data_IF_906433034581
#
_entry.id   IF_906433034581
#
_cell.length_a   1.000
_cell.length_b   1.000
_cell.length_c   1.000
_cell.angle_alpha   90.00
_cell.angle_beta   90.00
_cell.angle_gamma   90.00
#
_symmetry.space_group_name_H-M   'P 1'
#
loop_
_entity.id
_entity.type
_entity.pdbx_description
1 polymer ?
#
# COMPACT_ATOMS: atom_id res chain seq x y z
N UNK A 1 64.08 -32.32 -13.80
CA UNK A 1 62.19 -32.18 -13.57
C UNK A 1 62.26 -31.98 -12.32
N UNK A 2 62.58 -32.05 -11.11
CA UNK A 2 62.38 -31.45 -9.66
C UNK A 2 62.63 -29.49 -9.51
N UNK A 3 63.75 -29.69 -10.08
CA UNK A 3 64.22 -28.03 -10.44
C UNK A 3 63.36 -27.03 -11.09
N UNK A 4 62.53 -27.85 -12.37
CA UNK A 4 61.36 -27.18 -12.75
C UNK A 4 60.21 -27.24 -12.24
N UNK A 5 59.75 -27.73 -11.28
CA UNK A 5 58.47 -27.75 -10.22
C UNK A 5 58.74 -26.23 -9.15
N UNK A 6 60.40 -26.41 -8.61
CA UNK A 6 60.65 -25.14 -7.74
C UNK A 6 60.47 -23.47 -8.31
N UNK A 7 61.22 -23.47 -9.65
CA UNK A 7 61.28 -22.42 -10.31
C UNK A 7 59.70 -21.94 -10.83
N UNK A 8 58.54 -22.62 -10.75
CA UNK A 8 57.22 -22.58 -11.35
C UNK A 8 56.44 -21.72 -9.91
N UNK A 9 57.13 -22.31 -9.10
CA UNK A 9 56.62 -22.01 -7.26
C UNK A 9 57.20 -20.91 -6.93
N UNK A 10 57.65 -19.85 -7.37
CA UNK A 10 58.43 -18.68 -6.94
C UNK A 10 58.48 -17.57 -7.58
N UNK A 11 57.75 -17.87 -9.33
CA UNK A 11 57.43 -16.46 -10.16
C UNK A 11 55.97 -15.91 -10.60
N UNK A 12 54.58 -17.32 -9.84
CA UNK A 12 53.68 -16.90 -10.42
C UNK A 12 52.27 -16.86 -9.20
N UNK A 13 52.88 -16.80 -8.03
CA UNK A 13 52.12 -17.41 -7.26
C UNK A 13 50.70 -16.01 -6.92
N UNK A 14 51.48 -14.78 -7.83
CA UNK A 14 51.01 -13.88 -7.65
C UNK A 14 49.15 -14.27 -9.14
N UNK A 15 49.81 -14.20 -9.99
CA UNK A 15 48.91 -14.76 -11.19
C UNK A 15 48.01 -16.40 -11.08
N UNK A 16 48.46 -17.12 -10.41
CA UNK A 16 48.03 -18.21 -10.24
C UNK A 16 46.84 -18.02 -9.10
N UNK A 17 46.80 -17.29 -7.97
CA UNK A 17 45.97 -16.63 -6.76
C UNK A 17 45.19 -15.88 -7.72
N UNK A 18 45.55 -14.62 -8.50
CA UNK A 18 44.53 -13.88 -9.32
C UNK A 18 43.65 -14.86 -10.02
N UNK A 19 44.04 -15.99 -10.62
CA UNK A 19 43.73 -16.77 -11.60
C UNK A 19 42.52 -17.52 -10.95
N UNK A 20 42.79 -18.14 -9.85
CA UNK A 20 42.15 -18.84 -9.01
C UNK A 20 40.78 -18.16 -8.22
N UNK A 21 40.96 -16.57 -7.76
CA UNK A 21 39.71 -15.55 -7.50
C UNK A 21 39.40 -15.12 -8.67
N UNK A 22 39.44 -14.55 -9.98
CA UNK A 22 39.26 -15.05 -11.23
C UNK A 22 38.32 -16.01 -11.59
N UNK A 23 38.31 -16.62 -11.21
CA UNK A 23 37.56 -18.39 -12.04
C UNK A 23 36.89 -18.59 -10.78
N UNK A 24 37.22 -18.05 -9.37
CA UNK A 24 35.81 -18.84 -7.55
C UNK A 24 34.77 -17.39 -8.12
N UNK A 25 35.66 -15.94 -8.66
CA UNK A 25 34.06 -15.11 -8.59
C UNK A 25 33.21 -15.01 -10.05
N UNK A 26 33.88 -16.05 -11.25
CA UNK A 26 33.49 -16.33 -12.15
C UNK A 26 32.02 -17.65 -11.57
N UNK A 27 33.07 -18.21 -11.03
CA UNK A 27 32.09 -19.65 -10.86
C UNK A 27 30.99 -19.27 -9.71
N UNK A 28 31.15 -18.09 -8.92
CA UNK A 28 29.70 -17.46 -7.82
C UNK A 28 28.95 -16.67 -8.63
N UNK A 29 29.75 -16.21 -9.51
CA UNK A 29 28.28 -15.27 -10.60
C UNK A 29 27.36 -16.19 -11.40
N UNK A 30 28.27 -17.71 -11.96
CA UNK A 30 27.33 -18.58 -12.84
C UNK A 30 26.31 -18.93 -12.03
N UNK A 31 27.13 -19.37 -10.70
CA UNK A 31 25.63 -19.92 -10.11
C UNK A 31 24.48 -18.95 -9.69
N UNK A 32 25.15 -17.66 -9.19
CA UNK A 32 24.18 -16.92 -8.62
C UNK A 32 22.93 -16.28 -10.25
N UNK A 33 23.63 -16.49 -11.15
CA UNK A 33 22.87 -16.75 -12.69
C UNK A 33 22.08 -18.35 -12.91
N UNK A 34 22.39 -19.22 -12.42
CA UNK A 34 22.19 -20.20 -12.74
C UNK A 34 20.82 -20.66 -11.53
N UNK A 35 20.95 -19.95 -9.99
CA UNK A 35 19.58 -19.98 -9.33
C UNK A 35 18.85 -18.88 -9.28
N UNK A 36 19.21 -17.31 -10.50
CA UNK A 36 18.01 -16.92 -10.26
C UNK A 36 16.84 -17.39 -11.77
N UNK A 37 17.89 -17.73 -12.96
CA UNK A 37 17.04 -18.39 -13.88
C UNK A 37 15.84 -19.51 -13.00
N UNK A 38 16.72 -20.57 -12.44
CA UNK A 38 15.42 -21.71 -11.60
C UNK A 38 14.76 -20.83 -11.07
N UNK A 39 14.79 -20.02 -10.49
CA UNK A 39 14.07 -19.38 -9.65
C UNK A 39 12.59 -18.57 -10.13
N UNK A 40 12.72 -17.85 -11.63
CA UNK A 40 12.28 -17.40 -12.44
C UNK A 40 11.37 -18.24 -13.04
N UNK A 41 11.97 -19.48 -13.62
CA UNK A 41 11.82 -20.88 -13.92
C UNK A 41 10.28 -21.12 -12.85
N UNK A 42 11.03 -21.79 -11.92
CA UNK A 42 9.80 -22.29 -10.81
C UNK A 42 8.88 -21.42 -10.32
N UNK A 43 8.91 -20.06 -10.53
CA UNK A 43 7.94 -18.84 -10.06
C UNK A 43 6.65 -18.88 -10.76
N UNK A 44 7.10 -18.58 -12.82
CA UNK A 44 6.46 -18.56 -14.12
C UNK A 44 5.81 -20.31 -14.11
N UNK A 45 5.75 -21.04 -13.42
CA UNK A 45 5.12 -22.35 -13.57
C UNK A 45 4.29 -22.29 -12.22
N UNK A 46 4.93 -21.92 -11.03
CA UNK A 46 3.80 -21.90 -9.61
C UNK A 46 2.88 -20.87 -9.95
N UNK A 47 2.96 -20.02 -10.69
CA UNK A 47 1.57 -18.77 -10.63
C UNK A 47 0.66 -19.43 -12.16
N UNK A 48 1.50 -20.26 -12.93
CA UNK A 48 0.15 -21.11 -13.78
C UNK A 48 -0.86 -22.40 -13.08
N UNK A 49 -0.04 -23.02 -11.98
CA UNK A 49 -0.51 -24.29 -11.09
C UNK A 49 0.19 -24.57 -10.29
N UNK A 50 -0.03 -25.32 -9.33
CA UNK A 50 0.83 -26.09 -8.32
C UNK A 50 1.46 -27.27 -8.85
N UNK A 51 2.80 -26.90 -10.06
CA UNK A 51 4.01 -27.67 -10.37
C UNK A 51 4.60 -28.33 -9.05
N UNK A 52 4.94 -29.29 -8.42
CA UNK A 52 5.37 -29.91 -7.44
C UNK A 52 6.66 -29.41 -7.24
N UNK A 53 7.39 -29.87 -8.49
CA UNK A 53 8.69 -29.49 -9.23
C UNK A 53 9.28 -28.26 -8.43
N UNK A 54 8.62 -27.11 -9.05
CA UNK A 54 8.68 -25.70 -9.07
C UNK A 54 8.50 -25.27 -7.79
N UNK A 55 7.41 -25.77 -6.68
CA UNK A 55 7.17 -25.50 -5.34
C UNK A 55 8.44 -25.84 -4.47
N UNK A 56 8.72 -27.46 -5.33
CA UNK A 56 10.28 -27.66 -4.38
C UNK A 56 11.78 -26.76 -4.14
N UNK A 57 11.54 -26.71 -5.53
CA UNK A 57 12.73 -25.49 -6.15
C UNK A 57 12.52 -24.09 -5.12
N UNK A 58 11.24 -23.66 -5.11
CA UNK A 58 11.61 -22.16 -4.23
C UNK A 58 11.39 -22.95 -3.16
N UNK A 59 11.08 -23.50 -2.19
CA UNK A 59 10.88 -24.30 -0.68
C UNK A 59 12.39 -24.33 -0.75
N UNK A 60 13.05 -24.53 -1.75
CA UNK A 60 15.04 -24.99 -1.62
C UNK A 60 15.80 -23.62 -1.44
N UNK A 61 15.52 -23.13 -2.61
CA UNK A 61 16.28 -21.92 -2.69
C UNK A 61 15.60 -20.66 -2.53
N UNK A 62 13.99 -20.48 -1.80
CA UNK A 62 13.70 -19.00 -1.45
C UNK A 62 13.81 -19.34 -0.30
N UNK A 63 15.02 -18.58 1.21
CA UNK A 63 14.77 -18.86 2.17
C UNK A 63 13.95 -18.36 3.09
N UNK A 64 13.15 -18.64 4.06
CA UNK A 64 12.19 -18.88 4.92
C UNK A 64 12.37 -17.28 5.20
N UNK A 65 13.63 -16.79 5.59
CA UNK A 65 14.04 -14.68 5.69
C UNK A 65 14.07 -14.51 4.71
N UNK A 66 13.77 -14.48 3.42
CA UNK A 66 14.07 -13.89 2.08
C UNK A 66 13.17 -11.92 2.72
N UNK A 67 14.04 -11.64 2.36
CA UNK A 67 13.68 -9.93 2.89
C UNK A 67 12.83 -9.38 1.78
N UNK A 68 11.81 -8.50 2.32
CA UNK A 68 11.11 -7.28 1.43
C UNK A 68 11.37 -7.76 0.01
N UNK A 69 12.10 -7.41 -0.10
CA UNK A 69 12.19 -6.32 -1.87
C UNK A 69 13.14 -7.46 -2.49
N UNK A 70 14.01 -8.35 -2.07
CA UNK A 70 14.57 -9.35 -2.28
C UNK A 70 14.38 -10.54 -3.73
N UNK A 71 12.80 -10.59 -3.81
CA UNK A 71 12.39 -11.06 -4.83
C UNK A 71 11.77 -10.51 -6.35
N UNK A 72 11.86 -9.46 -5.81
CA UNK A 72 11.03 -8.06 -6.71
C UNK A 72 11.33 -8.57 -8.01
N UNK A 73 12.63 -8.48 -8.63
CA UNK A 73 13.27 -8.16 -9.72
C UNK A 73 13.36 -9.73 -10.74
N UNK A 74 12.69 -10.60 -9.44
CA UNK A 74 12.74 -12.43 -10.08
C UNK A 74 11.29 -12.53 -10.34
N UNK A 75 9.86 -12.09 -9.74
CA UNK A 75 8.86 -11.92 -10.26
C UNK A 75 8.16 -12.47 -11.40
N UNK A 76 7.54 -13.15 -11.70
CA UNK A 76 7.22 -13.46 -13.21
C UNK A 76 6.16 -12.12 -13.57
N UNK A 77 6.31 -11.98 -15.23
CA UNK A 77 5.35 -10.20 -15.59
C UNK A 77 3.77 -11.04 -15.28
N UNK A 78 3.01 -9.49 -15.40
CA UNK A 78 1.52 -10.21 -15.50
C UNK A 78 1.60 -10.51 -16.59
N UNK A 79 1.02 -11.63 -17.04
CA UNK A 79 0.33 -12.39 -18.07
C UNK A 79 -0.58 -11.72 -19.26
N UNK A 80 0.03 -11.51 -20.22
CA UNK A 80 -1.23 -11.35 -21.23
C UNK A 80 -2.60 -12.27 -21.56
N UNK A 81 -3.21 -12.47 -21.71
CA UNK A 81 -4.00 -13.09 -22.25
C UNK A 81 -4.56 -13.58 -23.35
N UNK A 82 -4.76 -14.34 -24.57
CA UNK A 82 -4.27 -14.31 -25.47
C UNK A 82 -6.37 -14.00 -25.74
N UNK A 83 -6.33 -12.89 -27.05
CA UNK A 83 -7.65 -12.40 -27.06
C UNK A 83 -9.37 -13.14 -27.11
N UNK A 84 -8.52 -14.38 -27.78
CA UNK A 84 -9.69 -15.37 -28.00
C UNK A 84 -9.99 -16.55 -27.11
N UNK A 85 -9.39 -16.43 -26.09
CA UNK A 85 -9.73 -17.13 -24.64
C UNK A 85 -10.43 -16.42 -23.68
N UNK A 86 -10.00 -14.73 -24.00
CA UNK A 86 -10.50 -13.79 -23.23
C UNK A 86 -12.17 -13.74 -23.90
N UNK A 87 -12.36 -13.62 -25.16
CA UNK A 87 -13.54 -13.74 -25.31
C UNK A 87 -14.28 -14.46 -25.18
N UNK A 88 -13.69 -15.89 -24.90
CA UNK A 88 -14.51 -17.24 -24.73
C UNK A 88 -14.89 -17.11 -23.42
N UNK A 89 -14.33 -16.64 -22.61
CA UNK A 89 -14.71 -16.29 -21.11
C UNK A 89 -15.65 -15.52 -20.83
N UNK A 90 -15.51 -14.42 -21.71
CA UNK A 90 -16.69 -13.27 -21.69
C UNK A 90 -17.93 -14.00 -21.83
N UNK A 91 -18.06 -14.27 -23.00
CA UNK A 91 -19.06 -15.12 -23.73
C UNK A 91 -19.76 -16.12 -22.30
N UNK A 92 -18.63 -16.58 -22.05
CA UNK A 92 -19.58 -17.85 -20.53
C UNK A 92 -19.58 -17.17 -19.30
N UNK A 93 -19.17 -15.99 -19.31
CA UNK A 93 -19.64 -14.88 -18.02
C UNK A 93 -20.85 -14.19 -18.15
N UNK A 94 -21.09 -14.00 -19.51
CA UNK A 94 -22.44 -12.92 -20.00
C UNK A 94 -23.51 -13.78 -19.94
N UNK A 95 -23.41 -15.22 -20.58
CA UNK A 95 -24.40 -15.97 -20.38
C UNK A 95 -25.24 -16.46 -19.58
N UNK A 96 -25.35 -16.14 -18.23
CA UNK A 96 -26.26 -16.35 -17.19
C UNK A 96 -27.13 -15.41 -17.10
N UNK A 97 -26.35 -13.84 -17.57
CA UNK A 97 -26.91 -12.96 -17.43
C UNK A 97 -28.05 -11.80 -18.08
N UNK A 98 -28.70 -12.53 -19.68
CA UNK A 98 -28.74 -12.04 -20.39
C UNK A 98 -29.88 -13.14 -21.24
N UNK A 99 -30.99 -12.86 -22.21
CA UNK A 99 -31.39 -13.38 -22.63
C UNK A 99 -31.10 -14.47 -23.42
N UNK A 100 -31.75 -15.79 -24.23
CA UNK A 100 -30.93 -16.06 -25.06
C UNK A 100 -30.86 -15.47 -26.64
N UNK A 101 -31.80 -14.51 -26.79
CA UNK A 101 -31.99 -14.09 -27.81
C UNK A 101 -30.62 -12.77 -28.00
N UNK A 102 -30.62 -12.27 -26.82
CA UNK A 102 -28.94 -11.18 -26.30
C UNK A 102 -27.64 -11.97 -26.33
N UNK A 103 -27.94 -13.54 -26.12
CA UNK A 103 -26.72 -14.24 -26.03
C UNK A 103 -26.30 -13.89 -27.40
N UNK A 104 -27.27 -14.83 -28.52
CA UNK A 104 -26.86 -14.99 -29.88
C UNK A 104 -26.01 -13.55 -30.29
N UNK A 105 -26.70 -12.35 -30.27
CA UNK A 105 -26.25 -10.89 -30.29
C UNK A 105 -24.80 -11.03 -30.04
N UNK A 106 -24.59 -11.16 -28.74
CA UNK A 106 -23.42 -11.33 -27.92
C UNK A 106 -22.59 -12.11 -28.86
N UNK A 107 -22.49 -13.23 -29.20
CA UNK A 107 -21.82 -14.36 -29.92
C UNK A 107 -21.56 -13.99 -31.14
N UNK A 108 -22.31 -13.05 -32.17
CA UNK A 108 -21.97 -12.55 -33.17
C UNK A 108 -21.02 -10.89 -33.29
N UNK A 109 -21.44 -10.26 -31.90
CA UNK A 109 -20.54 -9.30 -31.47
C UNK A 109 -18.69 -10.12 -31.25
N UNK A 110 -18.75 -11.28 -30.87
CA UNK A 110 -17.80 -11.44 -30.78
C UNK A 110 -17.24 -11.98 -31.96
N UNK A 111 -17.89 -12.88 -33.14
CA UNK A 111 -16.96 -13.04 -34.02
C UNK A 111 -16.86 -12.04 -34.58
N UNK A 112 -17.54 -10.95 -34.97
CA UNK A 112 -17.07 -9.58 -35.88
C UNK A 112 -15.88 -8.73 -35.01
N UNK A 113 -15.91 -8.95 -33.65
CA UNK A 113 -14.82 -7.87 -32.97
C UNK A 113 -13.67 -9.04 -33.70
N UNK A 114 -13.99 -10.20 -33.10
CA UNK A 114 -12.36 -11.20 -33.05
C UNK A 114 -11.61 -11.10 -34.53
N UNK A 115 -12.41 -10.82 -35.63
CA UNK A 115 -11.67 -10.98 -36.78
C UNK A 115 -11.59 -9.53 -37.27
N UNK A 116 -11.97 -8.61 -36.51
CA UNK A 116 -11.86 -7.31 -36.65
C UNK A 116 -10.83 -6.55 -37.32
N UNK A 117 -10.06 -5.42 -38.10
CA UNK A 117 -8.69 -5.12 -37.75
C UNK A 117 -8.11 -4.24 -36.57
N UNK A 118 -9.74 -3.88 -35.29
CA UNK A 118 -9.60 -3.26 -34.85
C UNK A 118 -8.90 -3.76 -33.32
N UNK A 119 -9.35 -5.22 -33.52
CA UNK A 119 -8.71 -6.02 -32.56
C UNK A 119 -7.40 -6.47 -32.49
N UNK A 120 -7.10 -7.17 -33.79
CA UNK A 120 -5.65 -7.36 -34.00
C UNK A 120 -4.79 -6.33 -33.53
N UNK A 121 -5.09 -5.05 -33.90
CA UNK A 121 -4.34 -3.51 -33.59
C UNK A 121 -4.68 -3.57 -32.33
N UNK A 122 -5.08 -3.45 -31.59
CA UNK A 122 -5.22 -3.38 -29.85
C UNK A 122 -4.46 -4.31 -29.33
N UNK A 123 -4.71 -5.95 -29.93
CA UNK A 123 -3.92 -6.93 -28.95
C UNK A 123 -2.63 -6.59 -29.30
N UNK A 124 -2.27 -6.47 -30.28
CA UNK A 124 -0.66 -5.77 -30.83
C UNK A 124 -0.21 -5.03 -29.81
N UNK A 125 -1.15 -3.40 -29.63
CA UNK A 125 -0.18 -2.69 -28.40
C UNK A 125 -0.35 -3.16 -27.12
N UNK A 126 -1.37 -4.00 -26.91
CA UNK A 126 -1.53 -4.54 -25.51
C UNK A 126 0.15 -5.42 -25.76
N UNK A 127 0.45 -6.13 -26.57
CA UNK A 127 1.65 -7.25 -26.72
C UNK A 127 3.17 -6.27 -26.72
N UNK A 128 2.84 -4.98 -27.62
CA UNK A 128 3.97 -4.54 -27.49
C UNK A 128 4.23 -3.85 -25.74
N UNK A 129 3.36 -3.16 -25.52
CA UNK A 129 3.21 -2.89 -23.51
C UNK A 129 4.00 -4.01 -22.77
N UNK A 130 2.97 -4.82 -22.83
CA UNK A 130 3.72 -6.49 -22.36
C UNK A 130 5.06 -6.44 -22.30
N UNK A 131 5.34 -6.33 -23.49
CA UNK A 131 7.07 -6.36 -23.76
C UNK A 131 7.81 -5.36 -23.11
N UNK A 132 7.39 -4.02 -23.01
CA UNK A 132 7.98 -2.67 -22.62
C UNK A 132 8.06 -2.53 -21.18
N UNK A 133 6.69 -2.86 -20.54
CA UNK A 133 6.24 -2.78 -18.93
C UNK A 133 6.89 -4.05 -17.93
N UNK A 134 6.89 -3.94 -17.22
CA UNK A 134 7.28 -5.31 -15.95
C UNK A 134 5.91 -5.77 -15.90
N UNK A 135 5.05 -5.02 -15.45
CA UNK A 135 3.53 -4.93 -15.39
C UNK A 135 2.77 -3.54 -16.61
N UNK A 136 2.20 -4.40 -17.36
CA UNK A 136 1.45 -3.82 -18.55
C UNK A 136 0.04 -3.20 -17.85
N UNK A 137 -0.15 -3.47 -16.60
CA UNK A 137 -1.66 -2.70 -16.21
C UNK A 137 -1.87 -2.28 -15.17
N UNK A 138 -0.17 -1.92 -14.47
CA UNK A 138 -0.67 -1.29 -13.35
C UNK A 138 -0.95 -0.10 -13.53
N UNK A 139 -0.11 1.04 -14.11
CA UNK A 139 -0.54 2.86 -14.34
C UNK A 139 -2.15 2.58 -14.57
N UNK A 140 -2.32 2.13 -16.09
CA UNK A 140 -3.74 1.75 -16.15
C UNK A 140 -4.79 1.76 -15.06
N UNK A 141 -4.51 0.59 -14.03
CA UNK A 141 -5.46 0.28 -13.19
C UNK A 141 -5.33 1.36 -12.09
N UNK A 142 -4.32 1.74 -11.73
CA UNK A 142 -4.38 2.63 -10.55
C UNK A 142 -5.18 4.35 -11.40
N UNK A 143 -4.71 5.01 -12.46
CA UNK A 143 -5.54 5.57 -12.93
C UNK A 143 -6.80 6.03 -13.35
N UNK A 144 -7.57 4.78 -14.49
CA UNK A 144 -8.86 4.83 -14.47
C UNK A 144 -9.74 3.88 -13.79
N UNK A 145 -9.17 2.78 -12.82
CA UNK A 145 -10.01 1.97 -11.85
C UNK A 145 -10.19 3.39 -10.47
N UNK A 146 -8.96 4.19 -10.35
CA UNK A 146 -8.75 4.75 -9.00
C UNK A 146 -8.68 6.18 -9.36
N UNK A 147 -7.78 6.96 -9.59
CA UNK A 147 -7.55 8.32 -9.94
C UNK A 147 -8.22 9.32 -10.90
N UNK A 148 -8.85 8.96 -12.16
CA UNK A 148 -9.75 9.34 -13.01
C UNK A 148 -10.88 9.75 -12.38
N UNK A 149 -11.45 8.55 -11.29
CA UNK A 149 -12.78 8.42 -10.82
C UNK A 149 -13.07 10.11 -9.92
N UNK A 150 -14.31 10.69 -10.40
CA UNK A 150 -14.54 11.65 -9.39
C UNK A 150 -15.80 11.59 -8.49
N UNK A 151 -16.34 10.74 -8.30
CA UNK A 151 -17.08 10.53 -7.44
C UNK A 151 -16.34 10.88 -5.79
N UNK A 152 -17.11 10.82 -4.91
CA UNK A 152 -16.64 10.85 -3.68
C UNK A 152 -15.70 9.81 -3.11
N UNK A 153 -14.57 9.80 -2.38
CA UNK A 153 -14.25 8.55 -2.04
C UNK A 153 -14.89 7.74 -0.78
N UNK A 154 -15.53 8.17 0.02
CA UNK A 154 -16.18 7.48 1.17
C UNK A 154 -17.51 6.65 0.63
N UNK A 155 -17.22 5.52 0.84
CA UNK A 155 -18.45 4.38 0.16
C UNK A 155 -18.20 4.21 -1.21
N UNK A 156 -17.69 5.21 -2.34
CA UNK A 156 -17.11 5.10 -3.48
C UNK A 156 -15.51 4.42 -4.20
N UNK A 157 -14.77 4.47 -3.42
CA UNK A 157 -14.00 4.06 -3.31
C UNK A 157 -13.25 2.98 -1.92
N UNK A 158 -13.74 4.08 -0.75
CA UNK A 158 -12.76 3.69 0.86
C UNK A 158 -13.24 2.41 1.13
N UNK A 159 -12.67 1.60 1.83
CA UNK A 159 -13.20 0.55 2.33
C UNK A 159 -12.59 0.75 3.93
N UNK A 160 -13.10 -0.51 4.89
CA UNK A 160 -12.88 -0.86 6.15
C UNK A 160 -12.42 -2.21 6.31
N UNK A 161 -11.57 -1.77 7.37
CA UNK A 161 -11.23 -3.37 8.30
C UNK A 161 -11.51 -3.35 9.58
N UNK A 162 -11.95 -3.84 10.35
CA UNK A 162 -11.72 -4.30 12.11
C UNK A 162 -10.58 -5.36 12.26
N UNK A 163 -10.76 -5.32 13.67
CA UNK A 163 -9.72 -5.94 14.41
C UNK A 163 -10.09 -7.27 14.38
N UNK A 164 -9.43 -8.17 14.71
CA UNK A 164 -9.91 -9.94 14.65
C UNK A 164 -11.41 -9.97 15.95
N UNK A 165 -11.94 -11.27 15.53
CA UNK A 165 -12.72 -11.33 15.97
C UNK A 165 -12.98 -11.17 17.49
N UNK A 166 -12.10 -11.89 18.10
CA UNK A 166 -11.81 -12.25 20.06
C UNK A 166 -11.38 -10.09 20.01
N UNK A 167 -11.14 -9.05 19.75
CA UNK A 167 -10.92 -8.24 20.14
C UNK A 167 -12.31 -6.91 19.47
N UNK A 168 -12.94 -7.54 19.03
CA UNK A 168 -14.26 -6.90 18.45
C UNK A 168 -15.43 -7.44 19.42
N UNK A 169 -15.42 -8.77 19.62
CA UNK A 169 -16.27 -9.53 20.51
C UNK A 169 -15.87 -10.13 22.02
N UNK A 170 -14.88 -10.17 21.94
CA UNK A 170 -14.11 -10.38 23.22
C UNK A 170 -14.29 -9.05 24.30
N UNK A 171 -13.93 -9.63 25.42
CA UNK A 171 -13.57 -8.50 26.54
C UNK A 171 -12.28 -7.33 26.48
N UNK A 172 -12.49 -5.89 26.31
CA UNK A 172 -11.75 -5.07 26.05
C UNK A 172 -10.39 -5.23 27.02
N UNK A 173 -9.15 -5.82 26.37
CA UNK A 173 -7.62 -5.98 27.18
C UNK A 173 -7.38 -4.90 27.83
N UNK A 174 -7.50 -3.74 26.83
CA UNK A 174 -6.99 -2.39 27.37
C UNK A 174 -8.06 -1.05 27.32
N UNK A 175 -8.62 -1.14 28.69
CA UNK A 175 -10.31 0.23 28.37
C UNK A 175 -9.68 1.06 28.33
N UNK A 176 -8.87 1.94 27.96
CA UNK A 176 -8.17 3.45 27.99
C UNK A 176 -7.79 3.10 26.52
N UNK A 177 -8.68 4.07 26.02
CA UNK A 177 -8.71 3.98 24.31
C UNK A 177 -7.06 5.04 24.03
N UNK A 178 -6.99 6.04 24.92
CA UNK A 178 -5.68 6.51 24.51
C UNK A 178 -4.40 5.87 24.68
N UNK A 179 -4.16 4.87 25.68
CA UNK A 179 -3.48 3.54 25.76
C UNK A 179 -3.85 2.81 24.55
N UNK A 180 -4.86 2.85 24.18
CA UNK A 180 -4.66 1.64 23.02
C UNK A 180 -4.43 2.51 21.83
N UNK A 181 -4.47 3.56 21.43
CA UNK A 181 -4.00 4.49 20.35
C UNK A 181 -2.68 4.30 20.47
N UNK A 182 -1.60 4.68 21.79
CA UNK A 182 -0.44 5.01 21.80
C UNK A 182 0.06 3.60 21.43
N UNK A 183 -0.24 2.25 21.78
CA UNK A 183 0.39 0.92 21.61
C UNK A 183 0.29 0.53 20.21
N UNK A 184 -0.64 1.18 19.51
CA UNK A 184 -0.86 0.32 17.89
C UNK A 184 -0.46 1.30 17.17
N UNK A 185 -0.19 2.79 17.45
CA UNK A 185 0.82 3.43 16.82
C UNK A 185 2.27 2.98 16.66
N UNK A 186 2.62 2.67 18.31
CA UNK A 186 4.02 2.05 18.39
C UNK A 186 4.02 0.78 17.39
N UNK A 187 2.79 -0.08 17.52
CA UNK A 187 3.09 -0.72 16.78
C UNK A 187 3.09 -1.01 14.80
N UNK A 188 2.77 0.24 14.28
CA UNK A 188 2.35 0.72 13.42
C UNK A 188 4.18 1.35 12.89
N UNK A 189 4.52 2.16 13.90
CA UNK A 189 5.99 2.59 13.33
C UNK A 189 6.79 1.27 13.30
N UNK A 190 6.79 0.67 14.47
CA UNK A 190 7.72 -0.88 14.14
C UNK A 190 7.75 -1.79 12.88
N UNK A 191 6.38 -1.93 12.04
CA UNK A 191 6.38 -2.61 11.10
C UNK A 191 7.10 -1.16 10.14
N UNK A 192 6.47 0.19 10.18
CA UNK A 192 7.16 0.93 8.78
C UNK A 192 8.76 0.88 9.94
N UNK A 193 9.55 0.80 10.39
CA UNK A 193 10.60 0.81 10.57
C UNK A 193 11.62 -0.74 9.81
N UNK A 194 10.63 -1.64 10.08
CA UNK A 194 11.10 -2.83 9.16
C UNK A 194 11.08 -2.83 8.16
N UNK A 195 10.28 -2.39 7.15
CA UNK A 195 9.97 -1.56 5.98
C UNK A 195 10.96 -1.23 5.32
N UNK A 196 11.08 -0.13 5.93
CA UNK A 196 12.33 0.62 5.73
C UNK A 196 13.64 0.31 5.77
N UNK A 197 13.78 -0.15 6.81
CA UNK A 197 15.41 -0.81 6.69
C UNK A 197 15.32 -1.98 5.85
N UNK A 198 14.39 -2.39 5.46
CA UNK A 198 14.39 -4.06 4.57
C UNK A 198 14.46 -5.05 5.50
N UNK A 199 13.82 -5.32 6.62
CA UNK A 199 13.88 -5.87 7.86
C UNK A 199 12.51 -6.56 7.71
N UNK A 200 11.47 -6.11 6.77
CA UNK A 200 10.82 -7.02 6.48
C UNK A 200 10.86 -8.01 5.73
N UNK A 201 10.11 -9.33 6.59
CA UNK A 201 9.92 -10.46 5.43
C UNK A 201 9.23 -10.49 4.39
N UNK A 202 9.16 -11.14 3.17
CA UNK A 202 8.26 -11.19 2.15
C UNK A 202 7.49 -12.05 2.13
N UNK A 203 6.22 -11.84 1.43
CA UNK A 203 4.88 -12.74 2.18
C UNK A 203 5.35 -13.62 0.87
N UNK A 204 4.59 -14.54 1.38
CA UNK A 204 4.41 -16.36 0.70
C UNK A 204 3.00 -16.57 0.50
N UNK A 205 2.62 -17.33 -0.79
CA UNK A 205 1.26 -18.14 -0.43
C UNK A 205 1.72 -19.21 -0.15
N UNK A 206 1.08 -19.98 0.51
CA UNK A 206 1.29 -21.38 1.61
C UNK A 206 2.60 -21.48 1.94
N UNK A 207 3.32 -19.75 2.23
CA UNK A 207 4.51 -20.32 2.92
C UNK A 207 5.91 -20.43 1.85
N UNK A 208 5.24 -20.74 0.58
CA UNK A 208 6.42 -21.07 -0.49
C UNK A 208 6.78 -19.94 -1.63
N UNK A 209 5.53 -19.57 -2.17
CA UNK A 209 5.37 -18.67 -3.84
C UNK A 209 5.21 -17.23 -3.11
N UNK A 210 6.69 -16.46 -3.13
CA UNK A 210 6.59 -15.27 -2.99
C UNK A 210 5.73 -14.34 -3.56
N UNK A 211 5.31 -13.33 -3.12
CA UNK A 211 4.65 -12.32 -3.92
C UNK A 211 5.14 -11.28 -3.96
N UNK A 212 3.91 -10.27 -4.86
CA UNK A 212 5.01 -8.57 -4.87
C UNK A 212 4.69 -7.59 -3.97
N UNK A 213 5.42 -6.79 -3.27
CA UNK A 213 5.60 -6.16 -2.30
C UNK A 213 5.68 -4.81 -1.93
N UNK A 214 5.64 -3.94 -3.31
CA UNK A 214 5.71 -2.60 -3.71
C UNK A 214 5.11 -2.00 -3.12
N UNK A 215 3.86 -2.28 -2.56
CA UNK A 215 2.68 -1.53 -1.55
C UNK A 215 3.32 -0.96 -0.27
N UNK A 216 4.22 -2.46 0.01
CA UNK A 216 4.76 -2.09 1.39
C UNK A 216 5.52 -0.95 1.59
N UNK A 217 6.18 -0.26 0.75
CA UNK A 217 6.92 1.28 1.39
C UNK A 217 5.88 2.32 0.97
N UNK A 218 4.62 2.07 0.81
CA UNK A 218 3.49 3.37 0.09
C UNK A 218 2.53 3.22 1.12
N UNK A 219 2.14 2.49 2.25
CA UNK A 219 1.85 2.58 3.55
C UNK A 219 1.90 3.31 4.27
N UNK A 220 2.59 4.32 4.70
CA UNK A 220 2.61 5.29 5.55
C UNK A 220 3.44 6.25 5.04
N UNK A 221 2.86 7.70 5.13
CA UNK A 221 3.03 8.47 4.52
C UNK A 221 2.23 8.92 2.74
N UNK A 222 1.63 8.13 2.59
CA UNK A 222 1.01 8.35 1.74
C UNK A 222 -0.68 9.18 1.45
N UNK A 223 -0.80 10.05 0.29
CA UNK A 223 -2.12 10.53 0.73
C UNK A 223 -2.57 10.81 -1.05
N UNK A 224 -3.80 10.78 -1.08
CA UNK A 224 -4.40 11.16 -2.45
C UNK A 224 -4.81 12.49 -2.46
N UNK A 225 -3.60 13.35 -3.11
CA UNK A 225 -3.86 14.46 -3.63
C UNK A 225 -5.08 14.85 -4.86
N UNK A 226 -6.14 15.79 -4.56
CA UNK A 226 -7.39 15.69 -5.51
C UNK A 226 -6.73 16.45 -6.57
N UNK A 227 -7.25 16.42 -7.75
CA UNK A 227 -6.87 16.84 -9.13
C UNK A 227 -8.25 16.99 -9.78
N UNK A 228 -8.28 17.70 -10.53
CA UNK A 228 -9.15 18.56 -11.42
C UNK A 228 -9.83 17.72 -12.28
N UNK A 229 -8.98 16.73 -12.97
CA UNK A 229 -9.71 15.91 -13.58
C UNK A 229 -8.87 14.37 -13.37
N UNK A 230 -7.99 14.15 -12.88
CA UNK A 230 -6.85 13.17 -12.69
C UNK A 230 -6.24 13.07 -10.80
N UNK A 231 -6.61 12.75 -10.07
CA UNK A 231 -5.89 12.81 -8.61
C UNK A 231 -5.31 12.23 -8.70
N UNK A 232 -3.73 12.38 -7.44
CA UNK A 232 -2.42 11.83 -7.61
C UNK A 232 -2.28 11.32 -6.35
N UNK A 233 -1.36 10.20 -6.26
CA UNK A 233 -0.51 9.48 -4.64
C UNK A 233 0.82 10.50 -4.31
N UNK A 234 0.71 11.01 -3.55
CA UNK A 234 2.03 11.73 -2.90
C UNK A 234 2.52 10.89 -2.04
N UNK A 235 3.13 10.69 -1.77
CA UNK A 235 4.43 9.66 -0.51
C UNK A 235 5.38 10.27 -0.13
N UNK A 236 5.22 11.10 1.23
CA UNK A 236 5.87 11.62 2.06
C UNK A 236 7.33 10.79 2.37
N UNK A 237 8.44 10.22 1.92
CA UNK A 237 9.57 9.54 2.12
C UNK A 237 10.40 10.51 3.50
N UNK A 238 10.58 9.59 4.62
CA UNK A 238 10.97 10.68 6.15
C UNK A 238 12.73 9.89 5.76
N UNK A 239 13.17 11.15 5.58
CA UNK A 239 14.70 10.98 5.91
C UNK A 239 15.44 10.20 6.87
N UNK A 240 16.60 9.12 6.97
CA UNK A 240 16.88 8.85 8.49
C UNK A 240 16.71 9.44 9.58
N UNK A 241 17.36 10.62 9.46
CA UNK A 241 17.54 11.20 10.64
C UNK A 241 16.18 12.69 10.45
N UNK A 242 15.04 12.42 9.82
CA UNK A 242 14.27 13.57 9.43
C UNK A 242 13.17 13.46 10.65
N UNK A 243 12.12 14.26 10.81
CA UNK A 243 11.36 14.47 11.82
C UNK A 243 9.74 13.46 11.15
N UNK A 244 9.44 13.08 11.71
CA UNK A 244 7.97 12.46 11.78
C UNK A 244 6.90 12.58 12.17
N UNK A 245 5.87 12.71 11.76
CA UNK A 245 4.36 13.10 12.58
C UNK A 245 3.23 11.91 12.27
N UNK A 246 2.00 11.77 12.87
CA UNK A 246 0.69 11.61 12.53
C UNK A 246 0.05 12.64 13.09
N UNK A 247 -1.32 12.53 11.85
CA UNK A 247 -2.20 13.18 12.21
C UNK A 247 -3.77 12.45 13.26
N UNK A 248 -3.40 13.41 14.42
CA UNK A 248 -4.12 13.10 15.30
C UNK A 248 -5.83 14.13 15.11
N UNK A 249 -6.70 13.35 15.18
CA UNK A 249 -8.45 13.68 15.14
C UNK A 249 -8.72 13.69 16.38
N UNK A 250 -9.36 14.67 17.38
CA UNK A 250 -10.07 14.63 17.83
C UNK A 250 -11.34 15.52 17.59
N UNK A 251 -12.62 15.23 17.46
CA UNK A 251 -14.11 15.40 16.91
C UNK A 251 -13.16 16.41 15.37
N UNK A 252 -13.18 17.50 15.41
CA UNK A 252 -13.58 18.38 14.33
C UNK A 252 -11.60 19.48 14.69
N UNK A 253 -11.07 18.97 15.53
CA UNK A 253 -9.58 18.91 16.10
C UNK A 253 -8.59 18.27 15.30
N UNK A 254 -7.64 19.25 14.64
CA UNK A 254 -6.38 18.27 13.96
C UNK A 254 -5.37 19.21 15.02
N UNK A 255 -4.41 17.49 15.28
CA UNK A 255 -3.07 17.59 15.96
C UNK A 255 -1.80 17.30 15.17
N UNK A 256 -0.93 17.95 14.51
CA UNK A 256 0.43 17.25 14.31
C UNK A 256 0.98 16.60 15.66
N UNK A 257 0.86 15.17 15.82
CA UNK A 257 1.07 14.56 16.70
C UNK A 257 2.78 13.83 16.21
N UNK A 258 3.83 14.34 16.97
CA UNK A 258 5.31 14.13 16.54
C UNK A 258 5.46 12.45 17.10
N UNK A 259 6.15 11.49 16.49
CA UNK A 259 6.59 10.36 16.44
C UNK A 259 8.31 10.03 16.34
N UNK A 260 8.50 10.70 15.60
CA UNK A 260 9.70 11.06 15.16
C UNK A 260 10.75 12.55 15.44
N UNK A 261 11.56 12.63 16.31
CA UNK A 261 12.25 14.09 16.09
C UNK A 261 13.84 13.81 16.09
N UNK A 262 14.71 14.21 14.69
CA UNK A 262 15.91 14.19 14.26
C UNK A 262 16.34 12.67 14.38
N UNK A 263 15.43 12.00 13.73
CA UNK A 263 15.74 10.28 13.53
C UNK A 263 14.96 9.41 14.73
N UNK A 264 14.79 10.08 15.52
CA UNK A 264 14.88 9.45 17.10
C UNK A 264 13.48 9.04 17.19
N UNK A 265 12.11 8.31 17.88
CA UNK A 265 11.65 7.55 18.29
C UNK A 265 11.05 8.40 19.18
N UNK A 266 9.66 8.70 19.32
CA UNK A 266 9.36 9.01 20.56
C UNK A 266 8.84 7.84 21.74
N UNK A 267 9.40 7.89 23.29
CA UNK A 267 8.67 6.67 24.27
C UNK A 267 7.18 6.36 23.85
N UNK A 268 6.89 5.15 24.04
CA UNK A 268 5.64 5.02 24.02
C UNK A 268 5.13 5.93 25.28
N UNK A 269 5.40 6.38 26.52
CA UNK A 269 5.11 7.05 27.67
C UNK A 269 5.08 8.37 27.23
N UNK A 270 5.62 8.91 26.50
CA UNK A 270 6.07 10.74 26.00
C UNK A 270 4.89 10.43 25.03
N UNK A 271 4.47 9.86 23.75
CA UNK A 271 3.32 9.37 22.84
C UNK A 271 2.06 10.04 23.55
N UNK A 272 1.85 8.75 24.61
CA UNK A 272 0.77 8.60 25.18
C UNK A 272 0.14 9.71 25.91
N UNK A 273 0.86 10.14 26.79
CA UNK A 273 1.01 11.96 27.14
C UNK A 273 0.80 12.59 26.68
N UNK A 274 1.46 13.14 25.32
CA UNK A 274 1.22 13.54 24.09
C UNK A 274 -0.58 13.59 24.02
N UNK A 275 -0.71 12.32 22.96
CA UNK A 275 -2.38 11.95 22.97
C UNK A 275 -3.41 12.44 24.11
N UNK A 276 -3.04 12.09 24.98
CA UNK A 276 -3.80 13.01 26.30
C UNK A 276 -4.07 14.54 26.77
N UNK A 277 -2.67 15.19 26.38
CA UNK A 277 -2.68 16.46 26.57
C UNK A 277 -3.91 17.02 25.15
N UNK A 278 -3.63 16.60 24.24
CA UNK A 278 -4.06 16.76 23.09
C UNK A 278 -5.88 16.46 22.71
N UNK A 279 -6.10 15.40 23.48
CA UNK A 279 -7.51 15.04 23.87
C UNK A 279 -8.27 16.10 25.01
N UNK A 280 -7.30 16.55 25.94
CA UNK A 280 -7.57 17.21 26.93
C UNK A 280 -8.13 19.07 26.46
N UNK A 281 -7.29 19.02 25.62
CA UNK A 281 -6.90 20.52 24.93
C UNK A 281 -8.17 20.38 24.06
N UNK A 282 -8.68 19.57 23.13
CA UNK A 282 -9.76 19.42 22.30
C UNK A 282 -11.11 19.68 22.84
N UNK A 283 -11.05 18.70 24.03
CA UNK A 283 -12.05 18.45 25.08
C UNK A 283 -12.54 20.35 25.60
N UNK A 284 -11.86 20.89 26.84
CA UNK A 284 -11.56 21.97 26.75
C UNK A 284 -11.87 22.86 25.71
N UNK A 285 -11.92 23.05 24.74
CA UNK A 285 -11.74 23.83 23.46
C UNK A 285 -12.95 25.17 24.08
N UNK A 286 -12.71 26.60 23.95
CA UNK A 286 -13.77 27.07 24.24
C UNK A 286 -14.59 27.05 23.04
N UNK A 287 -16.30 27.01 23.03
CA UNK A 287 -17.54 27.72 22.08
C UNK A 287 -17.17 28.51 21.00
N UNK A 288 -16.91 27.74 19.41
CA UNK A 288 -17.12 28.88 18.70
C UNK A 288 -18.23 28.85 17.72
N UNK A 289 -18.50 29.85 16.69
CA UNK A 289 -19.50 29.38 16.07
C UNK A 289 -19.38 28.12 14.99
N UNK A 290 -18.51 27.95 15.22
CA UNK A 290 -18.58 25.79 14.83
C UNK A 290 -19.43 25.01 15.58
N UNK A 291 -19.16 25.44 16.98
CA UNK A 291 -19.45 23.99 17.84
C UNK A 291 -18.72 24.17 19.22
N UNK A 292 -18.64 23.31 19.75
CA UNK A 292 -18.15 23.54 21.59
C UNK A 292 -17.11 21.83 21.56
N UNK A 293 -15.81 22.08 22.47
CA UNK A 293 -15.40 21.26 22.79
C UNK A 293 -14.57 20.93 21.62
N UNK A 294 -14.22 19.60 21.45
CA UNK A 294 -13.84 18.77 20.40
C UNK A 294 -14.38 19.36 18.88
N UNK A 295 -15.47 19.52 18.79
CA UNK A 295 -16.15 20.30 18.07
C UNK A 295 -15.98 21.93 17.49
N UNK A 296 -15.55 22.72 18.44
CA UNK A 296 -14.85 23.93 18.43
C UNK A 296 -14.25 24.29 16.95
N UNK A 297 -13.59 23.28 16.29
CA UNK A 297 -13.09 23.77 15.14
C UNK A 297 -13.72 23.79 13.80
N UNK A 298 -13.81 24.40 12.44
CA UNK A 298 -14.54 24.32 11.01
C UNK A 298 -14.08 22.92 10.64
N UNK A 299 -15.30 21.98 10.14
CA UNK A 299 -14.98 20.37 10.10
C UNK A 299 -14.38 20.92 8.41
N UNK A 300 -12.88 20.56 7.77
CA UNK A 300 -11.99 21.05 7.13
C UNK A 300 -12.18 19.54 6.59
N UNK A 301 -12.39 18.23 7.00
CA UNK A 301 -12.52 16.83 6.75
C UNK A 301 -13.71 16.52 5.66
N UNK A 302 -14.46 17.24 5.88
CA UNK A 302 -15.64 17.34 4.87
C UNK A 302 -15.60 17.79 3.87
N UNK A 303 -14.37 18.34 3.19
CA UNK A 303 -14.08 18.44 2.20
C UNK A 303 -13.63 17.05 1.33
N UNK A 304 -13.06 16.40 2.13
CA UNK A 304 -12.20 14.96 1.84
C UNK A 304 -13.83 14.01 1.38
N UNK A 305 -15.01 14.69 1.47
CA UNK A 305 -15.73 13.61 0.94
C UNK A 305 -16.58 14.01 0.08
N UNK A 306 -16.25 15.42 -0.87
CA UNK A 306 -16.60 15.77 -2.27
C UNK A 306 -16.13 15.30 -3.20
N UNK A 307 -17.09 15.42 -4.54
CA UNK A 307 -16.99 15.02 -5.53
C UNK A 307 -15.16 15.47 -5.72
N UNK A 308 -14.57 14.56 -6.24
CA UNK A 308 -12.93 14.96 -6.43
C UNK A 308 -12.28 16.48 -7.40
N UNK A 309 -13.09 16.81 -8.45
CA UNK A 309 -13.25 17.75 -8.93
C UNK A 309 -13.28 18.86 -8.15
N UNK A 310 -14.10 19.51 -7.75
CA UNK A 310 -14.87 20.12 -6.21
C UNK A 310 -13.96 20.34 -5.11
N UNK A 311 -13.32 19.19 -4.71
CA UNK A 311 -12.33 19.19 -3.67
C UNK A 311 -11.27 19.61 -4.56
N UNK A 312 -10.53 19.47 -5.54
CA UNK A 312 -9.32 19.92 -6.13
C UNK A 312 -9.72 21.33 -6.27
N UNK A 313 -10.58 21.99 -6.25
CA UNK A 313 -10.37 23.51 -6.22
C UNK A 313 -11.27 24.18 -4.96
N UNK A 314 -11.65 23.35 -4.19
CA UNK A 314 -11.39 23.51 -2.81
C UNK A 314 -10.38 23.81 -2.09
N UNK A 315 -9.62 22.51 -2.41
CA UNK A 315 -8.37 22.48 -1.79
C UNK A 315 -7.53 23.79 -1.97
N UNK A 316 -7.39 24.27 -3.58
CA UNK A 316 -6.42 24.98 -3.84
C UNK A 316 -7.06 26.74 -3.02
N UNK A 317 -8.11 26.79 -3.08
CA UNK A 317 -8.72 28.15 -2.04
C UNK A 317 -8.22 28.32 -1.00
N UNK A 318 -8.21 27.09 -0.26
CA UNK A 318 -7.55 27.18 1.34
C UNK A 318 -6.19 27.00 1.40
N UNK A 319 -5.40 26.13 0.18
CA UNK A 319 -3.89 26.53 0.47
C UNK A 319 -4.05 28.38 0.05
N UNK A 320 -4.28 28.84 -0.97
CA UNK A 320 -3.82 29.85 -1.18
C UNK A 320 -4.48 31.18 -0.52
N UNK A 321 -5.52 30.47 0.21
CA UNK A 321 -6.16 31.70 0.97
C UNK A 321 -5.56 32.03 2.63
N UNK A 322 -4.61 31.30 3.06
CA UNK A 322 -3.13 31.45 3.74
C UNK A 322 -2.42 30.42 4.20
N UNK A 323 -1.01 31.44 4.36
CA UNK A 323 0.30 30.33 4.68
C UNK A 323 0.29 29.62 5.80
N UNK A 324 -0.91 29.73 7.05
CA UNK A 324 -0.84 28.96 7.80
C UNK A 324 -1.99 27.45 7.69
N UNK A 325 -2.82 27.86 6.52
CA UNK A 325 -3.97 26.53 5.87
C UNK A 325 -2.53 25.86 4.73
N UNK A 326 -1.74 26.53 4.21
CA UNK A 326 -0.63 25.84 3.25
C UNK A 326 0.04 25.08 4.40
N UNK A 327 0.52 25.51 5.12
CA UNK A 327 1.39 24.57 6.49
C UNK A 327 1.08 23.49 7.08
N UNK A 328 -0.35 23.92 7.44
CA UNK A 328 -1.29 22.66 8.16
C UNK A 328 -1.86 21.56 7.30
N UNK A 329 -2.03 22.28 5.91
CA UNK A 329 -2.37 21.13 4.59
C UNK A 329 -1.08 19.95 4.39
N UNK A 330 -0.47 20.97 4.47
CA UNK A 330 1.58 19.73 4.12
C UNK A 330 1.42 19.07 5.62
N UNK A 331 1.06 19.45 6.53
CA UNK A 331 0.99 18.50 7.76
C UNK A 331 0.28 17.63 7.47
N UNK A 332 -1.09 17.74 6.97
CA UNK A 332 -1.90 16.62 6.70
C UNK A 332 -1.59 15.43 6.09
N UNK A 333 -1.00 15.90 4.87
CA UNK A 333 -0.66 15.02 3.58
C UNK A 333 0.92 14.78 3.98
N UNK A 334 1.77 15.13 4.61
CA UNK A 334 3.02 14.32 4.96
C UNK A 334 3.20 13.59 6.29
N UNK A 335 1.78 13.24 6.85
CA UNK A 335 1.59 12.70 8.56
C UNK A 335 1.88 10.93 7.95
N UNK A 336 2.51 10.56 8.66
CA UNK A 336 2.47 8.78 8.63
C UNK A 336 1.29 8.27 8.14
N UNK A 337 0.20 8.30 9.12
CA UNK A 337 -1.19 8.16 8.56
C UNK A 337 -2.10 9.04 9.85
N UNK A 338 -3.49 8.79 9.57
CA UNK A 338 -4.46 9.77 10.76
C UNK A 338 -4.76 8.46 11.56
N UNK A 339 -4.69 9.72 12.97
CA UNK A 339 -5.64 8.81 14.06
C UNK A 339 -6.81 9.07 14.44
N UNK A 340 -7.96 9.03 14.75
CA UNK A 340 -8.96 9.37 14.73
C UNK A 340 -9.18 9.22 16.02
N UNK A 341 -9.48 9.67 17.65
CA UNK A 341 -10.10 9.15 18.52
C UNK A 341 -11.36 9.54 18.32
N UNK A 342 -12.37 8.36 18.79
CA UNK A 342 -13.84 8.63 18.41
C UNK A 342 -14.59 8.57 19.92
N UNK A 343 -14.52 9.69 20.54
CA UNK A 343 -14.77 10.30 21.91
C UNK A 343 -16.41 10.01 22.46
N UNK A 344 -17.09 8.78 22.05
CA UNK A 344 -18.61 9.26 22.31
C UNK A 344 -18.44 7.98 23.53
N UNK A 345 -19.09 7.58 24.85
CA UNK A 345 -19.65 6.87 25.25
C UNK A 345 -20.71 6.20 24.85
N UNK A 346 -21.75 7.53 23.93
CA UNK A 346 -23.06 7.51 23.34
C UNK A 346 -22.70 6.37 21.97
N UNK A 347 -21.53 5.94 21.62
CA UNK A 347 -20.95 5.52 20.51
C UNK A 347 -20.07 4.40 20.48
N UNK A 348 -19.70 3.64 21.81
CA UNK A 348 -19.37 2.64 21.47
C UNK A 348 -20.25 1.48 21.59
N UNK A 349 -20.60 1.27 20.32
CA UNK A 349 -21.48 0.35 19.99
C UNK A 349 -21.52 -0.88 20.49
N UNK A 350 -22.69 -1.18 21.25
CA UNK A 350 -23.15 -2.34 21.58
C UNK A 350 -24.01 -3.46 20.08
N UNK A 351 -23.82 -2.46 19.20
CA UNK A 351 -24.51 -2.17 17.72
C UNK A 351 -23.14 -2.28 17.18
N UNK A 352 -22.38 -3.66 16.40
CA UNK A 352 -21.75 -3.40 15.12
C UNK A 352 -21.80 -2.85 14.06
N UNK A 353 -23.03 -2.93 13.43
CA UNK A 353 -23.37 -2.17 12.69
C UNK A 353 -23.10 -0.77 12.54
N UNK A 354 -22.99 0.02 13.77
CA UNK A 354 -22.85 1.51 14.08
C UNK A 354 -21.21 1.70 14.08
N UNK A 355 -20.21 0.89 14.46
CA UNK A 355 -18.54 0.73 14.13
C UNK A 355 -18.80 0.56 12.56
N UNK A 356 -19.21 -0.28 12.19
CA UNK A 356 -18.95 -0.29 10.69
C UNK A 356 -18.98 0.25 9.70
N UNK A 357 -20.45 1.24 10.33
CA UNK A 357 -20.99 2.74 9.08
C UNK A 357 -20.18 3.76 9.41
N UNK A 358 -19.40 3.75 10.50
CA UNK A 358 -18.33 4.81 11.55
C UNK A 358 -17.29 4.39 10.67
N UNK A 359 -17.09 3.31 10.62
CA UNK A 359 -15.30 2.89 9.41
C UNK A 359 -15.43 3.03 8.30
N UNK A 360 -17.06 2.63 7.58
CA UNK A 360 -16.97 3.04 6.43
C UNK A 360 -17.06 4.45 5.73
N UNK A 361 -18.08 4.81 6.56
CA UNK A 361 -18.21 6.64 5.92
C UNK A 361 -18.63 7.28 7.42
N UNK A 362 -18.67 6.96 8.21
CA UNK A 362 -19.19 8.08 9.49
C UNK A 362 -20.14 9.23 8.96
N UNK A 363 -20.32 10.32 9.45
CA UNK A 363 -20.73 11.94 9.02
C UNK A 363 -19.55 12.71 8.56
N UNK A 364 -18.56 11.89 7.78
CA UNK A 364 -17.23 12.65 6.75
C UNK A 364 -16.74 13.65 7.87
N UNK A 365 -17.23 14.18 8.99
CA UNK A 365 -16.47 14.81 9.72
C UNK A 365 -15.17 14.75 10.51
N UNK A 366 -14.78 13.76 10.85
CA UNK A 366 -13.93 13.21 11.60
C UNK A 366 -12.88 12.27 10.84
N UNK A 367 -12.93 11.96 10.11
CA UNK A 367 -11.83 11.06 8.91
C UNK A 367 -11.21 12.41 8.16
N UNK A 368 -9.93 11.90 7.47
CA UNK A 368 -9.17 12.10 5.99
C UNK A 368 -9.08 11.54 5.44
N UNK A 369 -10.21 11.08 4.30
CA UNK A 369 -10.92 10.07 3.39
C UNK A 369 -9.61 10.17 2.18
N UNK A 370 -9.11 11.18 2.23
CA UNK A 370 -7.63 11.20 1.09
C UNK A 370 -6.20 10.64 1.70
N UNK A 371 -6.47 10.23 2.84
CA UNK A 371 -5.35 9.50 3.96
C UNK A 371 -5.34 8.02 3.72
N UNK A 372 -3.91 7.50 3.12
CA UNK A 372 -3.88 5.49 2.97
C UNK A 372 -4.65 4.85 3.56
N UNK A 373 -4.68 5.11 4.84
CA UNK A 373 -5.30 4.89 5.68
C UNK A 373 -5.11 5.43 7.18
N UNK A 374 -6.76 5.60 7.99
CA UNK A 374 -7.70 6.05 8.86
C UNK A 374 -6.97 5.12 10.20
N UNK A 375 -6.66 4.95 11.25
CA UNK A 375 -6.73 4.62 12.36
C UNK A 375 -7.50 4.79 13.35
N UNK A 376 -8.93 3.91 13.56
CA UNK A 376 -10.15 4.83 14.26
C UNK A 376 -9.88 4.13 15.47
N UNK A 377 -10.09 5.01 16.50
CA UNK A 377 -10.12 4.26 17.75
C UNK A 377 -11.43 4.78 18.50
N UNK A 378 -12.51 3.65 18.96
CA UNK A 378 -13.30 3.71 19.34
C UNK A 378 -13.37 3.78 21.14
N UNK A 379 -14.18 4.38 22.08
CA UNK A 379 -13.95 4.32 23.65
C UNK A 379 -14.06 3.33 24.17
#
# INVERSE_FOLDING_TARGET
MLDLISKFADGNKIGFGAALLVGGVACLWLLQVGRRLLVRYALTNAFKGKDKLSLLILKTLCSKNTQLMEMQDQLPRLPLPPLKKTLEKWLASVKPLVTPDQYEDAKVAVEEFQDSEEARLLQRELKDRHRALPNWLTDWWLEFAYLRQRAPLPTGSNFYSTDQHENMYGDVCTPDPITRASQVIVGHLDFKQQVDEGRKLCQKVGGVVPVCMEGFPLVHGTTRVPGEEMDKLRTHVVPPDGDAHVLLMVGSTMFKLPVQVKGQRVTAGSLEAAIRLAVNRAREAKPTKHGSGAYAQPNVSLLTTRERSKWAKNRTLLICGSGKNCESMDAIEQALFTVVMHDLATDCPKDNRVMIREALHGDGTRMWYDKCFNLIVFA
#
